data_IF_422454527822
#
_entry.id   IF_422454527822
#
_cell.length_a   1.000
_cell.length_b   1.000
_cell.length_c   1.000
_cell.angle_alpha   90.00
_cell.angle_beta   90.00
_cell.angle_gamma   90.00
#
_symmetry.space_group_name_H-M   'P 1'
#
loop_
_entity.id
_entity.type
_entity.pdbx_description
1 polymer ?
#
# COMPACT_ATOMS: atom_id res chain seq x y z
N UNK A 1 -2.52 3.28 -3.22
CA UNK A 1 -2.94 3.39 -4.27
C UNK A 1 -4.38 3.07 -5.07
N UNK A 2 -5.28 3.63 -4.87
CA UNK A 2 -6.66 3.59 -5.59
C UNK A 2 -6.73 2.86 -6.47
N UNK A 3 -7.71 2.50 -6.87
CA UNK A 3 -8.15 2.04 -8.11
C UNK A 3 -8.61 3.65 -9.03
N UNK A 4 -7.94 4.02 -10.23
CA UNK A 4 -8.74 5.08 -10.85
C UNK A 4 -9.96 5.35 -10.93
N UNK A 5 -10.94 6.57 -11.15
CA UNK A 5 -12.55 6.30 -10.58
C UNK A 5 -12.73 6.41 -12.53
N UNK A 6 -12.19 6.78 -13.41
CA UNK A 6 -12.13 6.94 -14.76
C UNK A 6 -11.03 6.19 -15.66
N UNK A 7 -10.44 4.98 -15.82
CA UNK A 7 -9.25 4.05 -16.25
C UNK A 7 -9.45 5.02 -18.14
N UNK A 8 -10.30 5.38 -18.52
CA UNK A 8 -10.68 5.42 -20.31
C UNK A 8 -10.25 6.72 -20.29
N UNK A 9 -10.40 7.87 -19.48
CA UNK A 9 -9.85 9.21 -19.65
C UNK A 9 -8.47 9.16 -19.16
N UNK A 10 -7.79 7.99 -18.73
CA UNK A 10 -6.02 8.10 -18.66
C UNK A 10 -5.59 8.19 -19.37
N UNK A 11 -4.20 8.94 -19.67
CA UNK A 11 -3.34 8.39 -20.56
C UNK A 11 -2.83 7.12 -20.71
N UNK A 12 -1.88 6.45 -21.94
CA UNK A 12 -1.27 5.68 -21.76
C UNK A 12 -0.33 5.41 -20.73
N UNK A 13 0.54 7.16 -20.49
CA UNK A 13 1.43 6.80 -19.59
C UNK A 13 1.42 6.62 -18.03
N UNK A 14 0.08 7.30 -18.11
CA UNK A 14 -0.52 7.35 -16.70
C UNK A 14 -1.31 5.86 -16.13
N UNK A 15 -1.83 5.22 -17.14
CA UNK A 15 -2.28 4.01 -17.20
C UNK A 15 -1.65 2.85 -17.07
N UNK A 16 0.16 3.07 -17.61
CA UNK A 16 1.06 2.60 -17.65
C UNK A 16 1.86 2.42 -16.12
N UNK A 17 1.91 3.24 -15.30
CA UNK A 17 2.37 3.81 -14.22
C UNK A 17 1.09 3.07 -13.18
N UNK A 18 -0.26 3.20 -13.23
CA UNK A 18 -1.11 2.87 -12.48
C UNK A 18 -0.53 1.17 -12.73
N UNK A 19 -0.61 0.70 -13.68
CA UNK A 19 -0.50 -1.13 -13.95
C UNK A 19 0.53 -1.41 -12.94
N UNK A 20 2.09 -0.38 -13.37
CA UNK A 20 3.57 -1.45 -12.99
C UNK A 20 4.52 -0.37 -11.99
N UNK A 21 3.70 0.56 -11.67
CA UNK A 21 4.99 1.04 -10.57
C UNK A 21 4.30 1.39 -9.18
N UNK A 22 5.17 0.92 -8.32
CA UNK A 22 4.86 1.17 -7.36
C UNK A 22 5.84 1.77 -6.18
N UNK A 23 6.03 2.30 -5.04
CA UNK A 23 7.27 2.66 -4.72
C UNK A 23 7.81 1.65 -3.88
N UNK A 24 8.85 1.28 -3.73
CA UNK A 24 9.67 0.72 -2.91
C UNK A 24 11.22 1.51 -2.27
N UNK A 25 10.12 1.84 -1.07
CA UNK A 25 11.32 2.43 -0.10
C UNK A 25 12.30 1.39 0.74
N UNK A 26 13.53 1.74 0.73
CA UNK A 26 14.29 1.12 1.50
C UNK A 26 14.21 2.02 3.22
N UNK A 27 13.54 1.47 4.03
CA UNK A 27 13.13 2.24 5.29
C UNK A 27 11.25 1.64 5.74
N UNK A 28 11.19 2.43 6.29
CA UNK A 28 9.31 2.56 6.72
C UNK A 28 8.72 2.75 5.96
N UNK A 29 7.84 1.30 5.44
CA UNK A 29 7.24 1.46 4.00
C UNK A 29 5.75 1.23 4.70
N UNK A 30 5.03 1.73 4.26
CA UNK A 30 2.86 1.50 4.17
C UNK A 30 2.79 0.79 3.39
N UNK A 31 2.12 -0.59 3.14
CA UNK A 31 1.96 -1.71 2.54
C UNK A 31 0.69 -2.42 2.74
N UNK A 32 -0.26 -3.06 2.54
CA UNK A 32 -1.17 -3.79 2.55
C UNK A 32 -1.26 -5.11 2.56
N UNK A 33 -1.82 -5.86 3.90
CA UNK A 33 -1.39 -7.83 4.19
C UNK A 33 -3.10 -7.90 3.87
N UNK A 34 -2.99 -9.18 3.44
CA UNK A 34 -3.81 -9.69 3.83
C UNK A 34 -3.88 -11.23 4.25
N UNK A 35 -4.98 -11.78 5.63
CA UNK A 35 -4.76 -12.47 6.31
C UNK A 35 -5.60 -13.53 5.68
N UNK A 36 -4.79 -14.52 4.65
CA UNK A 36 -5.49 -15.07 3.88
C UNK A 36 -5.86 -16.73 4.92
N UNK A 37 -5.14 -16.59 5.56
CA UNK A 37 -5.44 -18.33 6.08
C UNK A 37 -6.71 -18.13 7.66
N UNK A 38 -6.85 -16.74 7.75
CA UNK A 38 -7.26 -16.48 8.89
C UNK A 38 -9.03 -15.56 8.41
N UNK A 39 -9.43 -14.39 8.96
CA UNK A 39 -10.47 -13.66 8.57
C UNK A 39 -10.60 -13.40 7.15
N UNK A 40 -9.44 -13.31 6.51
CA UNK A 40 -9.60 -12.18 5.17
C UNK A 40 -9.78 -11.45 4.93
N UNK A 41 -9.35 -10.65 5.79
CA UNK A 41 -9.98 -9.22 5.76
C UNK A 41 -8.14 -8.42 5.30
N UNK A 42 -8.35 -7.61 4.44
CA UNK A 42 -7.39 -6.63 4.52
C UNK A 42 -6.81 -6.01 4.90
N UNK A 43 -5.50 -5.23 5.37
CA UNK A 43 -4.88 -4.11 6.19
C UNK A 43 -3.86 -3.64 6.21
N UNK A 44 -3.46 -2.41 6.75
CA UNK A 44 -2.41 -2.01 6.26
C UNK A 44 -1.37 -1.83 7.41
N UNK A 45 -0.31 -1.75 6.98
CA UNK A 45 1.35 -2.31 8.15
C UNK A 45 2.11 -1.02 7.88
N UNK A 46 2.52 -0.90 8.58
CA UNK A 46 3.91 0.33 8.20
C UNK A 46 5.25 -0.69 8.88
N UNK A 47 6.30 -0.94 8.11
CA UNK A 47 7.39 -1.95 8.29
C UNK A 47 8.67 -1.35 7.82
N UNK A 48 9.09 -1.21 8.12
CA UNK A 48 10.74 -1.10 8.08
C UNK A 48 11.50 -2.22 7.01
N UNK A 49 11.30 -1.55 5.76
CA UNK A 49 11.93 -3.04 4.93
C UNK A 49 12.95 -3.49 4.84
N UNK A 50 14.15 -2.31 5.79
CA UNK A 50 15.69 -3.38 6.25
C UNK A 50 15.49 -4.37 7.10
N UNK A 51 15.00 -4.17 8.23
CA UNK A 51 15.08 -4.98 9.69
C UNK A 51 13.69 -5.91 9.81
N UNK A 52 12.66 -5.82 8.71
CA UNK A 52 11.47 -6.21 9.42
C UNK A 52 10.50 -5.89 10.41
N UNK A 53 10.76 -4.98 11.39
CA UNK A 53 10.12 -4.63 12.35
C UNK A 53 8.78 -3.63 11.85
N UNK A 54 7.98 -4.15 12.13
CA UNK A 54 6.35 -3.14 12.59
C UNK A 54 6.30 -2.41 13.70
N UNK A 55 6.14 -1.16 13.05
CA UNK A 55 6.16 -0.20 13.36
C UNK A 55 4.99 -0.03 13.73
N UNK A 56 3.77 0.27 12.72
CA UNK A 56 2.45 0.34 12.98
C UNK A 56 1.31 -0.84 12.30
N UNK A 57 0.09 -0.78 12.80
CA UNK A 57 -1.33 -1.97 11.91
C UNK A 57 -2.03 -0.43 12.00
N UNK A 58 -3.02 -0.07 10.69
CA UNK A 58 -4.28 -0.16 11.17
C UNK A 58 -5.24 -0.35 9.75
N UNK A 59 -6.61 -0.50 10.18
CA UNK A 59 -7.26 -0.82 8.97
C UNK A 59 -7.40 0.22 7.35
N UNK A 60 -7.90 -0.38 6.68
CA UNK A 60 -7.85 -0.01 5.02
C UNK A 60 -8.85 1.22 5.01
N UNK A 61 -8.54 2.15 4.21
CA UNK A 61 -9.14 3.48 4.22
C UNK A 61 -8.79 4.16 5.61
N UNK A 62 -8.41 3.67 6.70
CA UNK A 62 -7.69 4.96 7.49
C UNK A 62 -6.46 5.21 7.18
N UNK A 63 -6.16 6.73 7.40
CA UNK A 63 -4.77 7.67 7.40
C UNK A 63 -3.66 7.06 7.74
N UNK A 64 -2.61 6.77 7.08
CA UNK A 64 -1.24 6.15 7.48
C UNK A 64 -0.62 7.26 8.83
N UNK A 65 -0.68 6.19 9.64
CA UNK A 65 0.03 6.76 10.81
C UNK A 65 1.34 7.41 10.77
N UNK A 66 1.76 8.71 11.74
CA UNK A 66 3.15 9.50 11.70
C UNK A 66 3.84 8.27 12.72
N UNK A 67 5.00 8.03 11.86
CA UNK A 67 5.95 7.30 12.33
C UNK A 67 7.07 8.05 13.03
N UNK A 68 7.35 7.84 14.26
CA UNK A 68 8.79 9.15 14.42
C UNK A 68 9.57 8.26 14.72
#
# INVERSE_FOLDING_TARGET
MAYPEDPAALSDEEWGRYLFFRENPEGSFAERWSHSAGCRRWFNVVRDTRTNRIQAVYLPGEPQPVIG
#
